data_IF_079592636753
#
_entry.id   IF_079592636753
#
_cell.length_a   1.000
_cell.length_b   1.000
_cell.length_c   1.000
_cell.angle_alpha   90.00
_cell.angle_beta   90.00
_cell.angle_gamma   90.00
#
_symmetry.space_group_name_H-M   'P 1'
#
loop_
_entity.id
_entity.type
_entity.pdbx_description
1 polymer ?
#
# COMPACT_ATOMS: atom_id res chain seq x y z
N UNK A 1 6.18 8.68 7.13
CA UNK A 1 5.78 8.64 5.94
C UNK A 1 5.69 7.20 5.06
N UNK A 2 5.14 7.47 4.00
CA UNK A 2 4.73 6.05 3.16
C UNK A 2 5.76 6.06 2.42
N UNK A 3 6.50 4.59 1.87
CA UNK A 3 7.35 4.41 1.22
C UNK A 3 7.12 3.34 0.24
N UNK A 4 7.14 4.10 -0.91
CA UNK A 4 6.44 3.56 -2.58
C UNK A 4 7.40 2.53 -2.90
N UNK A 5 8.95 2.42 -2.26
CA UNK A 5 9.52 1.51 -3.23
C UNK A 5 9.01 0.18 -2.13
N UNK A 6 8.98 -0.05 -0.72
CA UNK A 6 8.57 -1.16 0.24
C UNK A 6 7.76 -1.83 -0.16
N UNK A 7 6.42 -0.58 -0.57
CA UNK A 7 5.10 -0.95 -0.90
C UNK A 7 5.13 -1.99 -2.07
N UNK A 8 5.96 -1.39 -3.08
CA UNK A 8 5.65 -1.88 -4.29
C UNK A 8 6.72 -3.52 -4.43
N UNK A 9 7.94 -3.44 -3.58
CA UNK A 9 8.74 -4.10 -3.03
C UNK A 9 7.50 -5.98 -2.84
N UNK A 10 6.74 -5.29 -2.10
CA UNK A 10 5.92 -6.13 -1.00
C UNK A 10 4.63 -6.80 -2.37
N UNK A 11 4.22 -5.96 -3.03
CA UNK A 11 3.11 -6.19 -4.36
C UNK A 11 3.97 -7.28 -5.45
N UNK A 12 4.92 -6.84 -5.12
CA UNK A 12 5.60 -7.86 -6.27
C UNK A 12 6.19 -9.42 -5.43
N UNK A 13 6.53 -9.49 -3.95
CA UNK A 13 6.71 -10.63 -3.70
C UNK A 13 5.43 -11.46 -3.29
N UNK A 14 3.80 -10.42 -3.34
CA UNK A 14 2.63 -11.30 -3.34
C UNK A 14 2.24 -11.62 -4.55
N UNK A 15 2.80 -11.54 -5.93
CA UNK A 15 2.49 -11.39 -7.23
C UNK A 15 1.05 -10.61 -7.43
N UNK A 16 0.68 -9.35 -6.54
CA UNK A 16 -0.67 -8.71 -6.59
C UNK A 16 0.02 -7.03 -7.47
N UNK A 17 -1.15 -7.29 -8.85
CA UNK A 17 -1.09 -6.24 -9.33
C UNK A 17 -1.58 -4.80 -8.96
N UNK A 18 -1.38 -3.60 -9.61
CA UNK A 18 -1.97 -2.37 -8.74
C UNK A 18 -3.40 -2.43 -9.63
N UNK A 19 -3.90 -3.15 -10.51
CA UNK A 19 -5.20 -2.95 -10.56
C UNK A 19 -5.90 -4.16 -9.89
N UNK A 20 -5.43 -4.92 -9.91
CA UNK A 20 -6.03 -5.74 -8.58
C UNK A 20 -6.05 -5.41 -7.36
N UNK A 21 -4.97 -4.66 -7.27
CA UNK A 21 -5.20 -4.10 -5.84
C UNK A 21 -6.14 -3.17 -5.41
N UNK A 22 -6.44 -2.21 -6.10
CA UNK A 22 -7.71 -1.42 -6.46
C UNK A 22 -8.92 -1.74 -6.48
N UNK A 23 -9.08 -3.19 -7.65
CA UNK A 23 -10.43 -3.20 -7.36
C UNK A 23 -10.70 -4.28 -5.86
N UNK A 24 -9.86 -4.48 -5.33
CA UNK A 24 -9.68 -4.70 -3.78
C UNK A 24 -10.48 -3.54 -3.13
N UNK A 25 -9.42 -2.95 -3.39
CA UNK A 25 -9.70 -2.04 -1.99
C UNK A 25 -10.83 -1.24 -2.67
N UNK A 26 -12.00 -1.45 -3.87
CA UNK A 26 -12.98 -0.61 -3.88
C UNK A 26 -12.82 0.94 -4.75
N UNK A 27 -12.16 0.48 -5.07
CA UNK A 27 -11.30 2.09 -5.89
C UNK A 27 -11.03 1.96 -7.32
N UNK A 28 -10.87 2.93 -7.94
CA UNK A 28 -9.96 2.82 -9.49
C UNK A 28 -8.29 2.87 -9.55
N UNK A 29 -8.02 2.51 -10.31
CA UNK A 29 -6.68 2.42 -10.58
C UNK A 29 -5.80 3.63 -10.75
N UNK A 30 -6.66 4.51 -10.94
CA UNK A 30 -5.92 6.17 -11.08
C UNK A 30 -5.87 6.53 -9.89
N UNK A 31 -7.43 6.46 -8.86
CA UNK A 31 -7.47 6.69 -7.58
C UNK A 31 -6.06 6.48 -6.76
N UNK A 32 -6.45 5.06 -7.17
CA UNK A 32 -4.84 4.21 -6.63
C UNK A 32 -3.58 4.86 -6.38
N UNK A 33 -3.48 4.97 -7.96
CA UNK A 33 -2.28 5.87 -7.99
C UNK A 33 -2.05 7.06 -7.57
N UNK A 34 -3.06 7.86 -7.31
CA UNK A 34 -3.12 8.97 -6.70
C UNK A 34 -2.32 8.76 -5.44
N UNK A 35 -2.86 7.96 -4.78
CA UNK A 35 -2.77 7.82 -3.20
C UNK A 35 -1.12 7.30 -3.03
N UNK A 36 -1.17 6.18 -3.84
CA UNK A 36 0.51 5.70 -3.94
C UNK A 36 1.27 6.79 -4.00
N UNK A 37 1.43 7.64 -4.80
CA UNK A 37 2.26 9.41 -5.20
C UNK A 37 1.86 10.07 -3.87
N UNK A 38 1.36 10.03 -3.83
CA UNK A 38 1.01 11.14 -2.26
C UNK A 38 1.43 10.40 -0.94
N UNK A 39 1.27 8.92 -0.69
CA UNK A 39 1.48 8.86 0.17
C UNK A 39 -0.12 8.55 1.07
N UNK A 40 -1.05 9.19 0.82
CA UNK A 40 -2.28 9.30 1.67
C UNK A 40 -3.07 8.41 1.41
N UNK A 41 -3.14 7.44 2.70
CA UNK A 41 -4.28 6.06 2.73
C UNK A 41 -5.46 6.68 3.60
N UNK A 42 -6.17 6.24 3.92
CA UNK A 42 -6.91 6.18 5.02
C UNK A 42 -6.23 5.03 5.99
N UNK A 43 -7.07 4.80 7.10
CA UNK A 43 -6.79 4.20 8.49
C UNK A 43 -7.16 2.55 7.90
N UNK A 44 -8.55 2.49 6.87
CA UNK A 44 -9.03 1.66 6.83
C UNK A 44 -8.58 0.85 5.57
N UNK A 45 -8.45 1.93 4.73
CA UNK A 45 -7.38 1.51 3.30
C UNK A 45 -6.17 0.57 3.70
N UNK A 46 -5.40 1.14 4.79
CA UNK A 46 -3.88 0.92 5.14
C UNK A 46 -4.00 -0.62 5.63
N UNK A 47 -5.37 -0.41 6.76
CA UNK A 47 -5.74 -2.32 7.31
C UNK A 47 -6.36 -3.19 6.35
N UNK A 48 -6.93 -3.19 4.76
CA UNK A 48 -7.11 -3.89 3.80
C UNK A 48 -5.61 -4.20 2.99
N UNK A 49 -5.05 -3.12 3.04
CA UNK A 49 -3.37 -3.73 2.40
C UNK A 49 -2.61 -3.98 2.90
N UNK A 50 -3.31 -3.85 4.17
CA UNK A 50 -1.81 -4.60 5.34
C UNK A 50 -2.78 -6.56 5.32
N UNK A 51 -4.08 -6.78 5.21
CA UNK A 51 -4.63 -8.22 4.92
C UNK A 51 -4.25 -8.78 3.67
N UNK A 52 -4.50 -7.99 2.59
CA UNK A 52 -4.26 -7.99 1.19
C UNK A 52 -3.28 -8.50 0.61
N UNK A 53 -2.14 -7.98 1.14
CA UNK A 53 -0.20 -7.75 0.57
C UNK A 53 0.17 -9.02 1.89
N UNK A 54 -0.77 -9.57 2.95
CA UNK A 54 0.25 -9.92 4.14
C UNK A 54 1.30 -9.48 4.55
N UNK A 55 1.27 -8.14 5.21
CA UNK A 55 2.50 -7.21 5.53
C UNK A 55 2.24 -7.60 6.93
N UNK A 56 3.64 -7.99 7.28
CA UNK A 56 3.69 -8.39 9.23
C UNK A 56 4.40 -7.14 9.48
N UNK A 57 4.93 -6.48 9.08
CA UNK A 57 5.50 -5.42 9.59
C UNK A 57 4.78 -3.98 9.04
N UNK A 58 3.93 -2.98 9.39
CA UNK A 58 3.78 -1.76 8.45
C UNK A 58 4.31 -0.90 8.39
N UNK A 59 5.51 -0.72 9.28
CA UNK A 59 5.75 0.59 9.38
C UNK A 59 7.22 0.75 8.49
N UNK A 60 7.97 0.28 8.03
CA UNK A 60 8.83 0.39 7.11
C UNK A 60 8.13 0.93 5.82
N UNK A 61 6.63 0.35 5.42
CA UNK A 61 5.75 1.03 4.46
C UNK A 61 5.06 1.99 4.39
N UNK A 62 4.30 2.21 6.12
CA UNK A 62 3.46 3.58 6.18
C UNK A 62 4.24 4.21 6.62
N UNK A 63 4.88 4.16 7.80
CA UNK A 63 5.72 5.21 9.38
C UNK A 63 6.79 4.49 8.79
N UNK A 64 7.39 4.88 7.57
CA UNK A 64 9.12 5.10 7.64
C UNK A 64 9.56 6.09 8.29
N UNK A 65 9.64 6.83 8.30
CA UNK A 65 9.85 8.40 9.27
C UNK A 65 10.10 7.86 10.95
N UNK A 66 9.25 7.50 11.19
CA UNK A 66 9.47 6.45 12.87
C UNK A 66 10.38 5.48 13.05
N UNK A 67 11.12 5.56 12.11
CA UNK A 67 12.56 4.54 12.30
C UNK A 67 13.35 5.43 12.60
N UNK A 68 14.18 6.72 11.70
CA UNK A 68 14.49 7.42 12.04
C UNK A 68 15.34 7.63 13.35
#
# INVERSE_FOLDING_TARGET
MFNEREFEAQMVRKGVKKYELAEKLGMTYTSLYRKIKSGRFTREEIGKIIELLEIKDPVPIFFAEELA
#
